data_IF_699236924181
#
_entry.id   IF_699236924181
#
_cell.length_a   1.000
_cell.length_b   1.000
_cell.length_c   1.000
_cell.angle_alpha   90.00
_cell.angle_beta   90.00
_cell.angle_gamma   90.00
#
_symmetry.space_group_name_H-M   'P 1'
#
loop_
_entity.id
_entity.type
_entity.pdbx_description
1 polymer ?
#
# COMPACT_ATOMS: atom_id res chain seq x y z
N UNK A 1 12.19 -20.33 -70.72
CA UNK A 1 13.48 -20.78 -70.70
C UNK A 1 15.12 -20.58 -69.93
N UNK A 2 15.36 -21.50 -69.07
CA UNK A 2 16.67 -21.42 -67.96
C UNK A 2 17.37 -20.29 -68.23
N UNK A 3 17.81 -19.66 -67.36
CA UNK A 3 19.27 -19.61 -66.76
C UNK A 3 19.42 -18.95 -65.35
N UNK A 4 20.45 -19.83 -65.03
CA UNK A 4 21.38 -19.50 -63.80
C UNK A 4 22.20 -18.66 -63.81
N UNK A 5 21.99 -17.35 -63.18
CA UNK A 5 23.79 -16.23 -62.65
C UNK A 5 23.69 -16.60 -61.13
N UNK A 6 24.78 -17.24 -60.87
CA UNK A 6 25.74 -17.14 -59.37
C UNK A 6 25.95 -15.22 -59.28
N UNK A 7 26.13 -14.48 -58.07
CA UNK A 7 26.74 -13.70 -57.95
C UNK A 7 27.46 -13.28 -56.19
N UNK A 8 28.09 -13.90 -56.39
CA UNK A 8 28.94 -13.71 -54.86
C UNK A 8 28.99 -12.65 -54.74
N UNK A 9 28.42 -11.95 -53.58
CA UNK A 9 29.01 -10.55 -52.51
C UNK A 9 29.36 -10.93 -51.28
N UNK A 10 30.41 -11.42 -51.25
CA UNK A 10 31.13 -11.29 -50.15
C UNK A 10 31.00 -9.83 -49.37
N UNK A 11 30.07 -9.68 -48.32
CA UNK A 11 30.00 -8.63 -47.46
C UNK A 11 30.97 -8.63 -46.81
N UNK A 12 32.59 -8.29 -46.42
CA UNK A 12 33.30 -8.42 -45.78
C UNK A 12 33.24 -7.04 -44.67
N UNK A 13 32.16 -7.80 -43.48
CA UNK A 13 32.11 -6.76 -42.32
C UNK A 13 33.41 -6.79 -41.19
N UNK A 14 33.73 -6.28 -41.19
CA UNK A 14 34.79 -6.28 -40.29
C UNK A 14 34.64 -4.74 -39.67
N UNK A 15 33.48 -5.29 -38.67
CA UNK A 15 32.91 -4.44 -37.59
C UNK A 15 33.28 -5.32 -35.86
N UNK A 16 33.57 -5.49 -35.68
CA UNK A 16 34.12 -5.96 -33.89
C UNK A 16 33.03 -6.35 -33.16
N UNK A 17 32.75 -7.91 -33.09
CA UNK A 17 31.55 -7.83 -32.06
C UNK A 17 32.98 -8.64 -30.82
N UNK A 18 33.34 -8.45 -29.94
CA UNK A 18 33.37 -9.19 -28.62
C UNK A 18 32.52 -9.71 -28.10
N UNK A 19 32.00 -11.09 -28.77
CA UNK A 19 30.92 -11.57 -28.07
C UNK A 19 32.09 -12.04 -26.73
N UNK A 20 32.86 -11.91 -25.70
CA UNK A 20 33.22 -12.47 -24.79
C UNK A 20 32.47 -13.34 -24.38
N UNK A 21 32.14 -14.63 -24.92
CA UNK A 21 31.40 -15.62 -24.56
C UNK A 21 31.77 -15.74 -22.88
N UNK A 22 30.88 -15.42 -21.91
CA UNK A 22 30.68 -15.19 -20.73
C UNK A 22 30.70 -16.64 -20.48
N UNK A 23 31.26 -17.78 -20.18
CA UNK A 23 31.38 -19.02 -20.27
C UNK A 23 30.42 -19.13 -19.33
N UNK A 24 29.35 -20.34 -19.18
CA UNK A 24 28.78 -20.76 -18.25
C UNK A 24 28.70 -20.68 -16.87
N UNK A 25 30.26 -20.85 -16.47
CA UNK A 25 30.36 -20.62 -15.57
C UNK A 25 30.81 -18.95 -14.98
N UNK A 26 30.86 -18.32 -15.45
CA UNK A 26 31.32 -16.79 -15.36
C UNK A 26 30.01 -16.52 -15.43
N UNK A 27 28.73 -16.90 -16.17
CA UNK A 27 27.45 -16.50 -15.85
C UNK A 27 26.86 -17.16 -14.80
N UNK A 28 26.89 -18.12 -13.90
CA UNK A 28 26.46 -18.97 -12.98
C UNK A 28 27.26 -17.70 -12.00
N UNK A 29 28.72 -17.62 -12.00
CA UNK A 29 29.60 -17.25 -10.60
C UNK A 29 28.62 -15.35 -10.84
N UNK A 30 28.57 -14.74 -12.42
CA UNK A 30 27.93 -13.52 -12.19
C UNK A 30 26.25 -13.85 -11.55
N UNK A 31 25.36 -14.89 -12.12
CA UNK A 31 24.23 -14.97 -10.89
C UNK A 31 24.54 -14.88 -9.85
N UNK A 32 25.41 -15.89 -9.16
CA UNK A 32 25.76 -16.25 -7.73
C UNK A 32 26.34 -15.17 -6.90
N UNK A 33 27.35 -14.58 -7.83
CA UNK A 33 27.77 -13.37 -6.77
C UNK A 33 27.07 -12.00 -6.17
N UNK A 34 25.54 -12.50 -7.18
CA UNK A 34 24.60 -11.18 -6.67
C UNK A 34 23.88 -12.11 -5.27
N UNK A 35 24.03 -12.87 -5.02
CA UNK A 35 23.16 -13.61 -4.35
C UNK A 35 24.50 -14.17 -3.01
N UNK A 36 25.11 -12.97 -2.67
CA UNK A 36 25.95 -13.30 -1.51
C UNK A 36 25.26 -13.23 -0.44
N UNK A 37 25.53 -14.68 0.31
CA UNK A 37 24.93 -15.37 1.57
C UNK A 37 25.27 -14.55 2.37
N UNK A 38 26.42 -13.52 2.73
CA UNK A 38 26.89 -12.29 3.55
C UNK A 38 25.48 -11.66 3.96
N UNK A 39 24.76 -11.49 4.06
CA UNK A 39 23.92 -10.57 3.77
C UNK A 39 22.39 -11.42 4.15
N UNK A 40 22.51 -12.38 4.64
CA UNK A 40 21.41 -13.47 4.45
C UNK A 40 21.29 -13.35 6.01
N UNK A 41 19.83 -13.39 6.73
CA UNK A 41 19.35 -12.86 7.61
C UNK A 41 19.97 -15.18 8.66
N UNK A 42 21.00 -15.08 9.54
CA UNK A 42 20.95 -16.40 10.31
C UNK A 42 20.22 -16.67 10.94
N UNK A 43 20.59 -18.28 11.08
CA UNK A 43 19.44 -18.83 11.76
C UNK A 43 19.59 -17.72 13.41
N UNK A 44 20.32 -17.73 13.96
CA UNK A 44 20.68 -16.96 15.26
C UNK A 44 20.01 -15.41 14.88
N UNK A 45 19.79 -15.21 14.30
CA UNK A 45 19.16 -13.58 13.71
C UNK A 45 17.19 -14.13 13.83
N UNK A 46 17.17 -14.98 12.61
CA UNK A 46 15.59 -15.35 12.85
C UNK A 46 15.37 -15.69 14.31
N UNK A 47 16.17 -15.86 14.99
CA UNK A 47 15.12 -16.68 16.35
C UNK A 47 15.23 -15.04 17.28
N UNK A 48 15.85 -14.21 16.99
CA UNK A 48 15.12 -12.52 17.62
C UNK A 48 14.11 -11.95 17.13
N UNK A 49 13.59 -12.70 15.89
CA UNK A 49 12.68 -11.90 15.11
C UNK A 49 11.14 -12.83 15.95
N UNK A 50 10.62 -11.84 16.62
CA UNK A 50 9.18 -12.31 16.86
C UNK A 50 8.53 -11.68 16.59
N UNK A 51 7.21 -12.46 16.22
CA UNK A 51 5.42 -11.81 16.17
C UNK A 51 4.55 -11.86 17.11
N UNK A 52 5.25 -12.86 18.26
CA UNK A 52 4.22 -13.00 19.55
C UNK A 52 4.09 -11.33 20.18
N UNK A 53 2.87 -11.65 20.72
CA UNK A 53 2.44 -10.14 21.84
C UNK A 53 2.19 -9.40 20.57
N UNK A 54 1.22 -8.95 19.77
CA UNK A 54 0.41 -8.00 19.24
C UNK A 54 -0.63 -7.31 19.72
N UNK A 55 -1.04 -8.25 20.75
CA UNK A 55 -1.78 -7.31 21.52
C UNK A 55 -1.86 -6.21 22.29
N UNK A 56 -0.59 -5.85 22.57
CA UNK A 56 -0.61 -4.31 23.32
C UNK A 56 -0.83 -3.24 21.82
N UNK A 57 -0.63 -3.88 20.44
CA UNK A 57 -0.43 -2.66 19.66
C UNK A 57 -1.94 -2.55 19.08
N UNK A 58 -2.48 -3.47 19.00
CA UNK A 58 -4.10 -3.72 19.06
C UNK A 58 -4.82 -3.40 19.83
N UNK A 59 -4.68 -3.58 21.16
CA UNK A 59 -5.00 -2.74 22.35
C UNK A 59 -5.44 -1.36 22.23
N UNK A 60 -4.05 -0.68 21.31
CA UNK A 60 -4.08 0.89 21.24
C UNK A 60 -4.94 1.04 20.14
N UNK A 61 -4.73 0.51 18.92
CA UNK A 61 -5.89 0.50 18.19
C UNK A 61 -6.84 0.45 18.16
N UNK A 62 -7.08 -0.56 18.98
CA UNK A 62 -8.92 -1.02 18.72
C UNK A 62 -9.90 0.61 20.25
N UNK A 63 -8.18 1.04 20.92
CA UNK A 63 -9.26 2.34 21.86
C UNK A 63 -10.29 3.20 20.83
N UNK A 64 -11.19 2.95 21.30
CA UNK A 64 -12.35 4.25 20.78
C UNK A 64 -12.26 5.25 21.29
N UNK A 65 -11.90 5.48 22.57
CA UNK A 65 -11.24 7.05 23.05
C UNK A 65 -10.41 7.81 22.09
N UNK A 66 -9.60 7.07 21.38
CA UNK A 66 -8.49 8.06 20.62
C UNK A 66 -9.03 8.63 19.25
N UNK A 67 -8.18 9.41 18.73
CA UNK A 67 -8.67 9.75 17.12
C UNK A 67 -8.81 8.42 16.18
N UNK A 68 -9.82 8.73 15.34
CA UNK A 68 -9.49 7.27 14.13
C UNK A 68 -8.47 7.43 13.65
N UNK A 69 -7.99 8.77 12.96
CA UNK A 69 -6.74 8.92 12.41
C UNK A 69 -5.14 8.02 13.19
N UNK A 70 -5.16 8.22 14.39
CA UNK A 70 -4.10 7.80 15.37
C UNK A 70 -4.09 6.49 15.43
N UNK A 71 -5.33 5.58 15.30
CA UNK A 71 -5.85 4.50 15.70
C UNK A 71 -5.65 3.77 13.94
N UNK A 72 -5.97 4.31 13.20
CA UNK A 72 -5.50 3.48 11.66
C UNK A 72 -4.20 3.74 11.28
N UNK A 73 -3.24 4.93 11.93
CA UNK A 73 -1.79 4.73 11.78
C UNK A 73 -0.91 3.48 12.57
N UNK A 74 -1.67 3.17 14.13
CA UNK A 74 -1.34 1.97 14.32
C UNK A 74 -1.83 1.00 14.08
N UNK A 75 -2.79 0.95 13.12
CA UNK A 75 -2.97 -0.76 12.53
C UNK A 75 -1.85 -0.40 11.17
N UNK A 76 -1.68 0.43 10.48
CA UNK A 76 -0.42 0.76 9.12
C UNK A 76 0.83 0.21 9.55
N UNK A 77 1.29 0.72 10.96
CA UNK A 77 2.18 0.28 11.72
C UNK A 77 2.71 -0.59 11.61
N UNK A 78 1.83 -1.90 12.55
CA UNK A 78 1.72 -3.12 12.82
C UNK A 78 1.54 -3.87 12.22
N UNK A 79 0.40 -3.55 11.09
CA UNK A 79 0.65 -4.63 10.18
C UNK A 79 1.64 -4.73 8.81
N UNK A 80 2.83 -3.46 8.47
CA UNK A 80 3.63 -3.03 7.76
C UNK A 80 4.59 -3.97 8.68
N UNK A 81 5.01 -3.64 10.31
CA UNK A 81 5.91 -4.58 10.79
C UNK A 81 5.80 -6.01 10.81
N UNK A 82 4.72 -6.75 11.02
CA UNK A 82 4.41 -8.30 10.86
C UNK A 82 4.70 -8.34 9.36
N UNK A 83 4.41 -7.69 8.26
CA UNK A 83 4.46 -8.04 7.05
C UNK A 83 6.09 -8.25 6.57
N UNK A 84 7.12 -7.12 7.40
CA UNK A 84 8.70 -6.89 7.19
C UNK A 84 8.85 -8.05 7.81
N UNK A 85 8.71 -8.81 8.94
CA UNK A 85 9.28 -9.61 9.70
C UNK A 85 8.90 -11.08 9.00
N UNK A 86 7.69 -11.40 8.61
CA UNK A 86 7.01 -12.55 7.61
C UNK A 86 8.22 -12.74 6.34
N UNK A 87 8.62 -11.08 6.00
CA UNK A 87 9.32 -11.40 4.52
C UNK A 87 10.66 -11.49 4.87
N UNK A 88 11.02 -11.12 6.11
CA UNK A 88 12.47 -11.53 6.71
C UNK A 88 12.57 -13.21 6.63
N UNK A 89 12.01 -14.10 7.28
CA UNK A 89 11.67 -15.61 7.23
C UNK A 89 11.56 -16.02 5.82
N UNK A 90 11.03 -15.53 5.10
CA UNK A 90 10.50 -16.09 3.59
C UNK A 90 11.77 -15.89 2.68
N UNK A 91 12.58 -14.78 3.26
CA UNK A 91 14.06 -14.18 2.13
C UNK A 91 14.53 -15.19 3.03
N UNK A 92 15.09 -15.39 4.03
CA UNK A 92 16.25 -16.06 4.85
C UNK A 92 16.12 -17.99 4.46
N UNK A 93 14.76 -18.07 4.40
CA UNK A 93 14.58 -19.66 3.81
C UNK A 93 14.75 -19.74 2.43
N UNK A 94 14.57 -18.61 1.33
CA UNK A 94 14.54 -18.94 0.28
C UNK A 94 15.77 -19.18 -0.30
N UNK A 95 16.97 -18.04 0.73
CA UNK A 95 18.39 -18.02 0.59
C UNK A 95 19.07 -19.24 1.15
N UNK A 96 18.52 -19.80 1.96
CA UNK A 96 19.12 -21.11 2.55
C UNK A 96 18.08 -21.83 3.19
N UNK A 97 17.48 -23.12 1.64
CA UNK A 97 16.58 -23.47 2.21
C UNK A 97 17.20 -24.77 3.72
N UNK A 98 18.32 -25.56 3.56
CA UNK A 98 18.89 -25.82 4.65
C UNK A 98 18.04 -25.66 6.02
N UNK A 99 18.04 -24.51 6.25
CA UNK A 99 17.39 -23.68 7.86
C UNK A 99 16.31 -24.70 8.14
N UNK A 100 15.27 -25.11 6.86
CA UNK A 100 14.13 -25.87 7.28
C UNK A 100 14.39 -27.55 7.88
N UNK A 101 16.08 -27.80 8.19
CA UNK A 101 16.59 -29.42 8.05
C UNK A 101 17.48 -29.13 9.54
N UNK A 102 17.32 -28.01 9.77
CA UNK A 102 18.64 -27.83 11.10
C UNK A 102 18.71 -28.37 12.22
N UNK A 103 19.38 -28.10 13.30
CA UNK A 103 18.65 -28.60 15.01
C UNK A 103 18.14 -27.32 15.00
N UNK A 104 17.14 -27.10 15.71
CA UNK A 104 16.13 -25.77 16.05
C UNK A 104 15.39 -25.60 14.63
N UNK A 105 15.21 -25.82 13.56
CA UNK A 105 14.45 -25.46 12.72
C UNK A 105 12.97 -25.58 13.00
N UNK A 106 12.34 -26.78 14.01
CA UNK A 106 10.60 -26.36 14.46
C UNK A 106 10.75 -24.89 14.87
N UNK A 107 11.55 -24.51 15.82
CA UNK A 107 11.34 -23.32 16.42
C UNK A 107 11.07 -21.98 15.27
N UNK A 108 12.17 -22.12 14.29
CA UNK A 108 11.98 -20.96 13.51
C UNK A 108 10.98 -21.11 12.34
N UNK A 109 10.45 -22.51 11.67
CA UNK A 109 9.17 -22.96 10.41
C UNK A 109 7.87 -22.33 11.85
N UNK A 110 7.65 -23.00 13.15
CA UNK A 110 6.99 -22.02 14.11
C UNK A 110 6.73 -20.99 13.96
N UNK A 111 7.75 -20.18 14.24
CA UNK A 111 7.66 -18.62 14.14
C UNK A 111 7.20 -18.10 13.01
N UNK A 112 7.90 -18.57 11.93
CA UNK A 112 7.44 -17.91 10.96
C UNK A 112 5.68 -18.18 10.60
N UNK A 113 5.30 -19.40 10.72
CA UNK A 113 3.54 -19.55 11.07
C UNK A 113 3.01 -18.86 11.71
N UNK A 114 3.85 -18.43 13.31
CA UNK A 114 3.24 -17.74 13.57
C UNK A 114 2.86 -16.22 13.34
N UNK A 115 4.06 -15.65 12.08
CA UNK A 115 4.12 -14.60 12.02
C UNK A 115 2.97 -14.29 10.52
N UNK A 116 2.96 -15.31 9.85
CA UNK A 116 1.85 -15.42 9.01
C UNK A 116 0.81 -15.68 9.24
N UNK A 117 0.53 -16.23 9.88
CA UNK A 117 -1.09 -16.48 11.36
C UNK A 117 -1.85 -14.72 11.55
N UNK A 118 -0.32 -14.16 12.13
CA UNK A 118 -0.62 -12.82 12.69
C UNK A 118 -0.80 -11.92 12.21
N UNK A 119 0.20 -12.22 10.94
CA UNK A 119 -0.12 -10.80 10.06
C UNK A 119 -1.55 -10.56 8.82
N UNK A 120 -1.88 -12.18 8.73
CA UNK A 120 -3.74 -12.41 8.35
C UNK A 120 -4.77 -11.94 9.37
N UNK A 121 -4.47 -12.03 10.70
CA UNK A 121 -5.42 -11.82 11.66
C UNK A 121 -5.69 -10.54 11.89
N UNK A 122 -4.63 -9.64 12.02
CA UNK A 122 -4.08 -8.23 11.98
C UNK A 122 -4.51 -7.35 10.40
N UNK A 123 -4.60 -8.28 9.29
CA UNK A 123 -5.05 -7.75 8.15
C UNK A 123 -6.79 -8.01 8.09
N UNK A 124 -6.84 -8.81 8.53
CA UNK A 124 -8.69 -8.60 8.38
C UNK A 124 -9.31 -7.56 9.06
N UNK A 125 -8.70 -7.74 10.88
CA UNK A 125 -9.16 -6.37 11.26
C UNK A 125 -9.09 -4.94 10.75
N UNK A 126 -7.72 -5.18 10.53
CA UNK A 126 -7.49 -3.78 9.93
C UNK A 126 -8.17 -3.50 8.48
N UNK A 127 -8.47 -4.38 7.50
CA UNK A 127 -8.85 -3.81 6.62
C UNK A 127 -10.56 -4.08 6.56
N UNK A 128 -11.25 -4.85 7.80
CA UNK A 128 -12.72 -4.64 8.35
C UNK A 128 -12.56 -2.53 8.62
N UNK A 129 -12.01 -2.45 9.67
CA UNK A 129 -11.66 -0.76 10.33
C UNK A 129 -11.60 -0.09 8.74
N UNK A 130 -10.85 -0.47 7.85
CA UNK A 130 -10.14 0.93 7.09
C UNK A 130 -11.63 0.90 6.24
N UNK A 131 -12.64 -0.21 5.51
CA UNK A 131 -14.13 -0.11 5.16
C UNK A 131 -14.78 0.74 5.75
N UNK A 132 -14.73 0.37 7.07
CA UNK A 132 -15.82 1.28 7.59
C UNK A 132 -15.20 2.77 7.85
N UNK A 133 -14.40 3.13 7.42
CA UNK A 133 -13.53 4.70 7.68
C UNK A 133 -14.26 5.17 6.34
N UNK A 134 -13.88 4.07 4.91
CA UNK A 134 -14.30 4.98 4.10
C UNK A 134 -15.65 4.92 3.47
N UNK A 135 -16.64 3.75 4.27
CA UNK A 135 -18.09 4.09 3.89
C UNK A 135 -18.81 5.25 4.56
N UNK A 136 -17.96 5.72 5.30
CA UNK A 136 -18.45 6.90 5.85
C UNK A 136 -17.62 7.76 6.54
N UNK A 137 -16.79 8.46 4.82
CA UNK A 137 -15.30 9.35 5.63
C UNK A 137 -15.64 10.81 5.99
N UNK A 138 -17.21 11.53 5.85
CA UNK A 138 -17.17 12.78 6.42
C UNK A 138 -18.08 12.79 7.74
N UNK A 139 -18.63 14.01 8.19
CA UNK A 139 -19.17 14.19 9.68
C UNK A 139 -19.63 15.17 8.70
N UNK A 140 -21.00 15.68 9.41
CA UNK A 140 -21.94 16.88 9.72
C UNK A 140 -21.22 17.76 10.97
N UNK A 141 -21.22 19.06 11.00
CA UNK A 141 -20.84 19.10 12.46
C UNK A 141 -21.35 20.67 12.18
N UNK A 142 -22.06 21.33 13.06
CA UNK A 142 -22.74 22.28 13.05
C UNK A 142 -21.70 23.51 13.41
N UNK A 143 -21.44 24.52 12.56
CA UNK A 143 -20.70 25.50 13.23
C UNK A 143 -21.43 26.75 12.60
N UNK A 144 -21.79 27.52 13.96
CA UNK A 144 -22.64 28.71 13.62
C UNK A 144 -23.89 28.99 13.28
N UNK A 145 -24.75 27.56 13.68
CA UNK A 145 -25.67 27.00 13.43
C UNK A 145 -26.43 26.59 12.26
N UNK A 146 -25.46 26.39 11.43
CA UNK A 146 -25.62 26.21 9.56
C UNK A 146 -24.26 24.60 9.74
N UNK A 147 -25.25 23.31 8.99
CA UNK A 147 -24.28 22.06 9.39
C UNK A 147 -23.35 22.43 8.01
N UNK A 148 -21.85 21.97 8.40
CA UNK A 148 -21.00 21.85 7.44
C UNK A 148 -20.38 20.35 7.34
N UNK A 149 -20.22 20.26 6.19
CA UNK A 149 -19.65 18.82 5.91
C UNK A 149 -17.72 18.91 6.00
N UNK A 150 -17.68 17.77 7.08
CA UNK A 150 -16.31 18.23 7.83
C UNK A 150 -15.63 16.83 6.88
N UNK A 151 -14.20 16.27 7.27
CA UNK A 151 -13.50 15.44 7.11
C UNK A 151 -13.77 14.20 8.73
N UNK A 152 -14.14 12.72 8.75
CA UNK A 152 -14.13 12.34 9.79
C UNK A 152 -12.72 11.93 10.64
N UNK A 153 -11.74 11.92 9.30
CA UNK A 153 -10.47 11.48 9.79
C UNK A 153 -9.65 11.82 8.59
N UNK A 154 -8.64 11.70 8.35
CA UNK A 154 -7.29 12.28 7.89
C UNK A 154 -7.18 11.39 6.31
N UNK A 155 -7.78 12.17 5.10
CA UNK A 155 -7.63 11.29 3.93
C UNK A 155 -6.09 10.80 3.52
N UNK A 156 -5.36 11.29 3.85
CA UNK A 156 -4.28 11.08 3.67
C UNK A 156 -3.92 9.83 4.15
N UNK A 157 -3.65 9.58 5.79
CA UNK A 157 -4.18 8.59 6.10
C UNK A 157 -4.87 7.25 5.28
N UNK A 158 -6.09 7.85 5.05
CA UNK A 158 -6.88 6.63 4.61
C UNK A 158 -6.56 6.06 3.73
N UNK A 159 -5.92 6.58 2.75
CA UNK A 159 -5.22 6.88 1.33
C UNK A 159 -3.64 5.32 1.42
N UNK A 160 -2.69 5.98 2.60
CA UNK A 160 -1.76 5.22 2.93
C UNK A 160 -2.41 3.59 3.23
N UNK A 161 -3.81 3.71 4.57
CA UNK A 161 -4.49 2.14 4.80
C UNK A 161 -4.19 1.68 3.57
N UNK A 162 -4.95 2.37 2.62
CA UNK A 162 -5.14 1.67 1.27
C UNK A 162 -4.59 1.12 0.58
N UNK A 163 -3.68 1.76 0.26
CA UNK A 163 -2.16 1.36 -0.30
C UNK A 163 -1.08 -0.27 0.39
N UNK A 164 -1.28 0.37 1.94
CA UNK A 164 -0.83 -0.61 2.48
C UNK A 164 -1.69 -2.06 2.39
N UNK A 165 -2.62 -1.91 2.78
CA UNK A 165 -3.41 -3.45 2.41
C UNK A 165 -3.49 -3.91 1.33
N UNK A 166 -3.14 -3.10 0.24
CA UNK A 166 -3.71 -3.57 -1.42
C UNK A 166 -4.70 -4.38 -1.35
N UNK A 167 -6.20 -3.98 -1.07
CA UNK A 167 -7.11 -5.02 -1.26
C UNK A 167 -7.11 -4.88 -2.86
N UNK A 168 -7.94 -5.92 -3.13
CA UNK A 168 -8.36 -6.16 -4.53
C UNK A 168 -9.39 -5.22 -5.04
N UNK A 169 -10.33 -3.97 -4.72
CA UNK A 169 -11.08 -2.86 -4.79
C UNK A 169 -9.99 -1.75 -4.43
N UNK A 170 -8.96 -1.87 -4.78
CA UNK A 170 -8.22 -0.62 -3.80
C UNK A 170 -8.71 0.46 -5.09
N UNK A 171 -9.02 0.43 -5.85
CA UNK A 171 -8.47 1.66 -7.38
C UNK A 171 -10.34 2.19 -6.80
N UNK A 172 -11.61 1.64 -6.29
CA UNK A 172 -12.64 1.84 -6.18
C UNK A 172 -12.72 2.68 -4.60
N UNK A 173 -11.83 1.83 -3.66
CA UNK A 173 -11.64 2.27 -2.47
C UNK A 173 -11.39 4.05 -2.57
N UNK A 174 -10.14 4.69 -3.00
CA UNK A 174 -9.47 5.41 -3.63
C UNK A 174 -10.25 6.46 -4.19
N UNK A 175 -11.02 5.94 -5.28
CA UNK A 175 -11.60 6.97 -5.80
C UNK A 175 -13.30 7.57 -4.61
N UNK A 176 -13.61 6.44 -4.06
CA UNK A 176 -14.37 6.89 -2.85
C UNK A 176 -14.16 8.10 -1.77
N UNK A 177 -12.49 7.62 -1.45
CA UNK A 177 -11.77 8.72 -0.84
C UNK A 177 -11.95 9.95 -1.29
N UNK A 178 -11.47 10.24 -2.82
CA UNK A 178 -11.26 11.35 -3.59
C UNK A 178 -12.70 12.09 -3.84
N UNK A 179 -13.55 11.12 -4.08
CA UNK A 179 -14.86 11.69 -4.04
C UNK A 179 -15.58 12.34 -2.86
N UNK A 180 -15.40 11.80 -1.14
CA UNK A 180 -15.10 12.51 -0.18
C UNK A 180 -14.79 13.82 0.05
N UNK A 181 -13.51 13.72 -0.38
CA UNK A 181 -12.73 14.69 -0.06
C UNK A 181 -12.67 16.01 -0.80
N UNK A 182 -13.81 15.98 -2.16
CA UNK A 182 -14.25 17.15 -2.98
C UNK A 182 -15.19 17.97 -2.15
N UNK A 183 -15.97 16.96 -1.32
CA UNK A 183 -16.90 17.55 -0.56
C UNK A 183 -16.91 18.09 0.54
N UNK A 184 -15.63 17.97 1.21
CA UNK A 184 -14.74 18.74 2.17
C UNK A 184 -14.20 19.78 2.22
N UNK A 185 -13.52 19.51 0.65
CA UNK A 185 -13.30 21.02 0.52
C UNK A 185 -13.98 22.34 -0.21
N UNK A 186 -14.49 23.22 0.58
CA UNK A 186 -15.61 24.32 -0.30
C UNK A 186 -14.93 24.63 -1.48
N UNK A 187 -15.63 24.28 -2.64
CA UNK A 187 -15.84 24.46 -3.87
C UNK A 187 -15.42 26.38 -3.35
N UNK A 188 -14.69 27.30 -3.66
CA UNK A 188 -14.75 28.87 -3.58
C UNK A 188 -16.08 29.34 -3.55
N UNK A 189 -16.79 29.46 -2.74
CA UNK A 189 -17.80 30.84 -2.85
C UNK A 189 -19.12 30.40 -3.40
N UNK A 190 -20.27 30.22 -2.73
CA UNK A 190 -21.43 30.61 -3.07
C UNK A 190 -21.60 31.80 -3.25
N UNK A 191 -22.26 32.43 -4.80
CA UNK A 191 -22.78 33.76 -4.52
C UNK A 191 -24.25 33.54 -3.73
N UNK A 192 -24.09 34.43 -2.57
CA UNK A 192 -25.36 35.06 -2.58
C UNK A 192 -25.88 35.65 -3.60
N UNK A 193 -27.37 35.46 -3.68
CA UNK A 193 -28.30 36.43 -3.81
C UNK A 193 -28.38 37.18 -2.26
N UNK A 194 -28.40 38.04 -1.88
CA UNK A 194 -28.77 38.68 -0.99
C UNK A 194 -29.97 39.88 -1.80
N UNK A 195 -31.19 40.45 -1.44
CA UNK A 195 -31.51 41.01 -1.40
C UNK A 195 -31.60 42.38 -2.47
N UNK A 196 -33.32 42.30 -3.13
CA UNK A 196 -33.99 43.53 -3.53
C UNK A 196 -34.99 43.73 -2.50
N UNK A 197 -35.24 44.55 -1.42
CA UNK A 197 -35.85 44.91 -0.67
C UNK A 197 -36.52 46.24 -1.22
N UNK A 198 -37.66 46.26 -1.50
CA UNK A 198 -37.94 47.75 -0.80
C UNK A 198 -37.83 48.60 -2.29
N UNK A 199 -39.30 49.19 -3.25
CA UNK A 199 -39.24 50.20 -3.83
C UNK A 199 -40.62 50.43 -4.22
N UNK A 200 -41.73 51.20 -3.32
CA UNK A 200 -43.18 51.29 -3.76
C UNK A 200 -43.44 52.30 -4.75
N UNK A 201 -44.24 52.11 -5.27
CA UNK A 201 -45.12 53.38 -5.70
C UNK A 201 -46.72 52.95 -6.12
N UNK A 202 -47.50 53.98 -5.30
CA UNK A 202 -48.80 53.97 -5.77
C UNK A 202 -49.29 54.86 -6.81
N UNK A 203 -49.88 54.56 -7.99
CA UNK A 203 -51.20 55.24 -8.29
C UNK A 203 -52.13 54.33 -9.22
N UNK A 204 -53.72 53.77 -8.57
CA UNK A 204 -54.35 54.47 -9.48
C UNK A 204 -54.60 54.89 -10.55
N UNK A 205 -55.81 54.69 -11.20
CA UNK A 205 -56.67 55.08 -12.20
C UNK A 205 -56.60 54.43 -13.60
N UNK A 206 -57.94 54.19 -14.00
CA UNK A 206 -58.35 53.91 -15.79
C UNK A 206 -58.30 52.59 -15.71
N UNK A 207 -59.70 51.95 -15.79
CA UNK A 207 -60.64 52.38 -16.62
C UNK A 207 -62.07 51.92 -16.43
#
# INVERSE_FOLDING_TARGET
MRRLSAAASLFLLSAGCLTREISSDERLDRETANLAVKDTPEASDLEKVSCQNTDEDLLKARNVNRPETDRLMDYITLFSSLRKRTQTFEEAMLRNPDLQYREGAGAIVAAKDTCIQQTEDVKVEFETYMRELVDVPTVQEIKGGNAVTIARLDFDTLRQAIETLAPDDKEQLLNRVANAEKKVSPAAKAPEEEAGSTGGTKRRGGK
#
